data_IF_683939885768
#
_entry.id   IF_683939885768
#
_cell.length_a   1.000
_cell.length_b   1.000
_cell.length_c   1.000
_cell.angle_alpha   90.00
_cell.angle_beta   90.00
_cell.angle_gamma   90.00
#
_symmetry.space_group_name_H-M   'P 1'
#
loop_
_entity.id
_entity.type
_entity.pdbx_description
1 polymer ?
#
# COMPACT_ATOMS: atom_id res chain seq x y z
N UNK A 1 -20.60 -22.90 7.14
CA UNK A 1 -21.14 -22.64 5.36
C UNK A 1 -19.95 -21.50 5.80
N UNK A 2 -19.20 -21.67 4.38
CA UNK A 2 -17.90 -20.44 3.98
C UNK A 2 -18.80 -19.95 3.05
N UNK A 3 -18.03 -18.53 4.00
CA UNK A 3 -18.54 -17.10 3.30
C UNK A 3 -17.60 -16.78 1.78
N UNK A 4 -17.26 -17.57 1.69
CA UNK A 4 -16.05 -17.86 0.09
C UNK A 4 -16.83 -16.73 -0.80
N UNK A 5 -16.12 -15.55 -1.37
CA UNK A 5 -16.54 -15.02 -2.13
C UNK A 5 -16.71 -15.89 -3.99
N UNK A 6 -17.38 -15.85 -4.31
CA UNK A 6 -17.81 -16.17 -6.11
C UNK A 6 -16.79 -15.59 -6.35
N UNK A 7 -15.83 -16.56 -7.78
CA UNK A 7 -14.74 -16.03 -8.55
C UNK A 7 -15.29 -14.71 -9.20
N UNK A 8 -16.79 -14.61 -9.27
CA UNK A 8 -16.96 -13.68 -10.35
C UNK A 8 -17.00 -12.31 -9.35
N UNK A 9 -17.64 -12.25 -7.90
CA UNK A 9 -17.49 -11.22 -6.98
C UNK A 9 -16.12 -10.62 -6.40
N UNK A 10 -15.17 -11.88 -6.60
CA UNK A 10 -13.46 -11.42 -6.41
C UNK A 10 -12.93 -10.97 -7.64
N UNK A 11 -13.36 -11.56 -9.00
CA UNK A 11 -12.89 -10.60 -9.39
C UNK A 11 -12.99 -8.98 -10.25
N UNK A 12 -14.13 -9.09 -9.87
CA UNK A 12 -14.90 -7.42 -9.71
C UNK A 12 -14.12 -6.44 -8.44
N UNK A 13 -14.26 -7.66 -7.41
CA UNK A 13 -13.07 -6.19 -6.32
C UNK A 13 -11.67 -5.92 -6.78
N UNK A 14 -11.58 -7.21 -7.29
CA UNK A 14 -9.61 -7.70 -7.75
C UNK A 14 -9.49 -6.05 -8.58
N UNK A 15 -10.62 -6.04 -9.75
CA UNK A 15 -10.04 -5.01 -10.75
C UNK A 15 -10.30 -3.64 -10.24
N UNK A 16 -11.33 -3.60 -9.23
CA UNK A 16 -11.58 -2.50 -8.72
C UNK A 16 -10.48 -1.54 -8.13
N UNK A 17 -9.86 -2.39 -7.26
CA UNK A 17 -9.02 -2.10 -6.30
C UNK A 17 -7.39 -2.60 -6.77
N UNK A 18 -7.50 -2.64 -7.53
CA UNK A 18 -6.03 -3.41 -8.05
C UNK A 18 -4.92 -2.33 -8.26
N UNK A 19 -5.40 -0.92 -8.80
CA UNK A 19 -4.25 -0.36 -8.41
C UNK A 19 -4.23 0.37 -7.32
N UNK A 20 -5.02 0.58 -6.61
CA UNK A 20 -4.75 1.06 -4.96
C UNK A 20 -3.80 -0.14 -4.68
N UNK A 21 -4.16 -1.32 -4.32
CA UNK A 21 -3.33 -2.54 -3.94
C UNK A 21 -1.97 -2.87 -4.84
N UNK A 22 -1.87 -2.17 -5.68
CA UNK A 22 -0.68 -2.40 -6.58
C UNK A 22 0.30 -0.90 -6.12
N UNK A 23 -0.66 0.04 -5.89
CA UNK A 23 0.54 1.56 -5.51
C UNK A 23 0.89 1.23 -3.80
N UNK A 24 0.26 0.84 -3.30
CA UNK A 24 0.69 0.25 -1.71
C UNK A 24 1.77 -0.36 -2.17
N UNK A 25 1.51 -1.84 -2.39
CA UNK A 25 2.86 -2.85 -2.53
C UNK A 25 4.17 -2.40 -3.27
N UNK A 26 4.39 -1.38 -4.29
CA UNK A 26 4.48 -0.88 -4.85
C UNK A 26 5.73 -0.02 -4.17
N UNK A 27 5.11 1.02 -3.53
CA UNK A 27 5.58 1.97 -2.92
C UNK A 27 6.50 1.36 -1.38
N UNK A 28 5.88 0.32 -0.71
CA UNK A 28 6.54 -0.52 -0.03
C UNK A 28 8.01 -1.28 -0.42
N UNK A 29 7.11 -1.64 -1.63
CA UNK A 29 8.66 -2.88 -1.59
C UNK A 29 9.85 -2.64 -2.60
N UNK A 30 9.41 -1.42 -3.28
CA UNK A 30 10.15 -0.57 -4.23
C UNK A 30 10.45 -1.13 -5.42
N UNK A 31 10.01 -2.16 -5.87
CA UNK A 31 10.09 -3.29 -6.96
C UNK A 31 9.20 -3.88 -7.57
N UNK A 32 8.87 -4.39 -8.56
CA UNK A 32 7.34 -4.63 -9.40
C UNK A 32 7.51 -6.42 -9.14
N UNK A 33 8.37 -6.90 -8.69
CA UNK A 33 8.58 -8.47 -8.70
C UNK A 33 7.85 -8.90 -7.11
N UNK A 34 8.30 -8.13 -6.49
CA UNK A 34 7.49 -8.15 -5.23
C UNK A 34 6.53 -7.51 -5.00
N UNK A 35 6.28 -6.38 -5.50
CA UNK A 35 4.90 -5.56 -5.30
C UNK A 35 3.91 -6.96 -6.12
N UNK A 36 4.26 -7.17 -7.43
CA UNK A 36 3.37 -8.40 -8.17
C UNK A 36 2.89 -9.37 -6.67
N UNK A 37 3.96 -9.81 -6.16
CA UNK A 37 3.69 -11.24 -5.03
C UNK A 37 2.86 -10.93 -4.20
N UNK A 38 3.04 -9.30 -3.54
CA UNK A 38 1.87 -9.11 -2.73
C UNK A 38 0.89 -8.79 -3.26
N UNK A 39 0.65 -8.73 -4.63
CA UNK A 39 -0.65 -8.12 -5.52
C UNK A 39 -0.91 -10.01 -5.17
N UNK A 40 -0.67 -11.12 -5.58
CA UNK A 40 -1.29 -12.33 -5.48
C UNK A 40 -1.70 -12.61 -4.23
N UNK A 41 -1.18 -12.55 -3.32
CA UNK A 41 -1.20 -13.16 -1.89
C UNK A 41 -2.23 -11.89 -1.23
N UNK A 42 -2.74 -10.80 -1.49
CA UNK A 42 -3.74 -10.13 -1.31
C UNK A 42 -5.19 -11.07 -1.74
N UNK A 43 -4.72 -11.19 -3.18
CA UNK A 43 -5.80 -11.45 -4.07
C UNK A 43 -6.24 -12.78 -3.24
N UNK A 44 -5.56 -14.00 -2.84
CA UNK A 44 -5.66 -15.32 -2.12
C UNK A 44 -6.50 -14.95 -0.79
N UNK A 45 -5.76 -14.07 0.01
CA UNK A 45 -6.18 -13.41 1.10
C UNK A 45 -8.28 -12.73 1.17
N UNK A 46 -8.59 -12.47 -0.59
CA UNK A 46 -9.61 -12.19 -0.68
C UNK A 46 -10.41 -13.30 -0.75
N UNK A 47 -10.01 -13.99 -1.42
CA UNK A 47 -10.84 -15.19 -1.51
C UNK A 47 -10.78 -16.43 -0.23
N UNK A 48 -9.74 -16.48 0.31
CA UNK A 48 -9.31 -17.46 1.60
C UNK A 48 -10.03 -16.97 3.23
N UNK A 49 -9.94 -15.91 3.04
CA UNK A 49 -10.31 -14.85 4.45
C UNK A 49 -11.87 -14.07 4.01
N UNK A 50 -12.01 -14.56 5.42
CA UNK A 50 -13.94 -13.72 5.56
C UNK A 50 -13.57 -11.99 5.35
N UNK A 51 -13.63 -11.24 4.20
CA UNK A 51 -13.15 -10.23 4.16
C UNK A 51 -14.39 -9.20 4.21
N UNK A 52 -15.07 -8.27 4.78
CA UNK A 52 -16.09 -7.43 5.49
C UNK A 52 -16.86 -7.30 4.09
N UNK A 53 -17.84 -7.69 3.80
CA UNK A 53 -18.80 -7.12 3.07
C UNK A 53 -20.21 -6.15 2.86
N UNK A 54 -20.13 -5.84 3.69
CA UNK A 54 -21.06 -4.98 4.54
C UNK A 54 -21.35 -3.20 3.57
N UNK A 55 -20.23 -3.36 3.54
CA UNK A 55 -19.90 -1.58 2.84
C UNK A 55 -18.70 -1.85 1.95
N UNK A 56 -18.26 -1.15 1.22
CA UNK A 56 -17.44 -0.88 -0.16
C UNK A 56 -16.38 -0.09 0.74
N UNK A 57 -16.70 0.43 1.57
CA UNK A 57 -15.71 1.53 2.71
C UNK A 57 -14.73 0.14 3.20
N UNK A 58 -15.34 -0.93 4.37
CA UNK A 58 -15.45 -1.50 4.76
C UNK A 58 -14.15 -2.22 4.58
N UNK A 59 -14.78 -2.39 2.47
CA UNK A 59 -13.96 -3.89 2.07
C UNK A 59 -13.00 -2.65 1.82
N UNK A 60 -12.84 -1.95 1.41
CA UNK A 60 -11.39 -0.97 0.63
C UNK A 60 -10.55 -0.77 1.96
N UNK A 61 -10.67 -0.70 3.44
CA UNK A 61 -9.78 -0.23 4.16
C UNK A 61 -9.37 -1.75 4.98
N UNK A 62 -10.04 -2.93 4.74
CA UNK A 62 -9.43 -4.18 4.64
C UNK A 62 -8.73 -4.33 3.57
N UNK A 63 -9.04 -4.31 2.33
CA UNK A 63 -7.69 -4.98 1.54
C UNK A 63 -6.19 -3.49 1.55
N UNK A 64 -6.18 -2.36 2.42
CA UNK A 64 -5.66 -1.20 2.57
C UNK A 64 -4.89 -1.90 3.89
N UNK A 65 -5.54 -2.98 4.77
CA UNK A 65 -4.80 -3.59 5.94
C UNK A 65 -4.09 -4.54 5.76
N UNK A 66 -5.02 -5.53 4.21
CA UNK A 66 -4.11 -6.73 4.57
C UNK A 66 -2.83 -6.26 3.36
N UNK A 67 -2.87 -5.63 2.85
CA UNK A 67 -1.49 -5.26 1.35
C UNK A 67 -0.93 -4.74 2.44
N UNK A 68 -0.88 -3.60 3.43
CA UNK A 68 0.10 -3.41 4.20
C UNK A 68 0.85 -4.24 4.98
N UNK A 69 -0.04 -5.42 5.45
CA UNK A 69 0.03 -6.24 6.44
C UNK A 69 1.45 -6.95 5.61
N UNK A 70 0.85 -7.59 5.04
CA UNK A 70 1.66 -8.36 4.02
C UNK A 70 3.03 -8.04 3.18
N UNK A 71 2.98 -6.59 2.91
CA UNK A 71 4.09 -5.72 2.85
C UNK A 71 5.27 -5.74 4.48
N UNK A 72 4.56 -5.69 5.51
CA UNK A 72 5.05 -5.61 6.45
C UNK A 72 5.90 -7.82 6.66
N UNK A 73 5.27 -8.44 6.73
CA UNK A 73 5.50 -9.85 6.71
C UNK A 73 6.79 -9.99 5.78
N UNK A 74 6.58 -9.21 4.87
CA UNK A 74 7.81 -10.08 3.62
C UNK A 74 9.14 -9.14 4.81
N UNK A 75 8.90 -7.91 5.20
CA UNK A 75 10.70 -7.57 5.61
C UNK A 75 10.80 -8.12 6.81
N UNK A 76 9.69 -9.06 7.56
CA UNK A 76 10.31 -9.32 9.10
C UNK A 76 10.88 -10.95 8.57
N UNK A 77 10.67 -11.65 7.22
CA UNK A 77 11.41 -12.70 6.84
C UNK A 77 12.36 -12.54 6.16
N UNK A 78 13.82 -12.92 6.53
CA UNK A 78 15.08 -12.57 6.00
C UNK A 78 14.92 -13.05 3.94
N UNK A 79 14.32 -11.90 3.55
CA UNK A 79 14.13 -11.84 2.07
C UNK A 79 15.14 -11.81 1.24
N UNK A 80 15.36 -12.71 0.79
CA UNK A 80 16.72 -12.70 -0.58
C UNK A 80 16.01 -11.45 -1.67
N UNK A 81 16.99 -10.92 -1.95
CA UNK A 81 17.34 -10.20 -2.98
C UNK A 81 16.91 -11.01 -4.09
N UNK A 82 15.60 -10.72 -4.91
CA UNK A 82 15.36 -11.37 -6.03
C UNK A 82 16.10 -10.23 -7.02
N UNK A 83 16.96 -10.95 -7.50
CA UNK A 83 17.00 -10.06 -8.54
C UNK A 83 16.23 -10.22 -10.30
N UNK A 84 15.41 -10.06 -10.48
CA UNK A 84 14.95 -10.20 -11.73
C UNK A 84 14.46 -9.08 -12.65
N UNK A 85 14.93 -9.18 -13.48
CA UNK A 85 14.02 -8.54 -14.78
C UNK A 85 12.64 -7.88 -14.45
N UNK A 86 12.37 -6.88 -14.50
CA UNK A 86 11.42 -6.02 -14.66
C UNK A 86 10.68 -6.64 -16.17
N UNK A 87 8.95 -7.40 -15.59
CA UNK A 87 8.32 -7.27 -16.71
C UNK A 87 7.64 -6.06 -17.13
N UNK A 88 7.77 -6.17 -18.08
CA UNK A 88 6.83 -4.75 -18.83
C UNK A 88 4.98 -4.96 -18.51
N UNK A 89 4.61 -6.42 -17.90
CA UNK A 89 3.18 -6.49 -18.17
C UNK A 89 2.40 -5.93 -17.36
N UNK A 90 2.60 -4.86 -16.66
CA UNK A 90 1.84 -4.31 -15.55
C UNK A 90 2.15 -2.91 -15.79
N UNK A 91 0.84 -2.55 -14.95
CA UNK A 91 0.70 -0.97 -15.60
C UNK A 91 1.68 -0.04 -15.06
N UNK A 92 2.73 0.38 -15.01
CA UNK A 92 3.34 0.75 -14.10
C UNK A 92 3.06 2.51 -13.98
N UNK A 93 3.22 3.03 -12.75
CA UNK A 93 3.23 4.41 -12.37
C UNK A 93 3.40 5.06 -13.79
N UNK A 94 2.96 6.49 -14.10
CA UNK A 94 3.64 7.31 -14.83
C UNK A 94 4.91 7.63 -14.53
N UNK A 95 5.45 8.82 -15.65
CA UNK A 95 6.49 9.09 -15.28
C UNK A 95 6.26 10.41 -14.12
N UNK A 96 5.35 11.00 -13.90
CA UNK A 96 5.19 12.10 -13.64
C UNK A 96 4.86 11.35 -11.90
N UNK A 97 4.44 9.98 -12.11
CA UNK A 97 4.22 9.15 -10.22
C UNK A 97 5.45 8.91 -9.88
N UNK A 98 6.27 8.53 -10.94
CA UNK A 98 7.33 7.91 -10.81
C UNK A 98 8.70 8.99 -9.56
N UNK A 99 8.18 10.03 -10.67
CA UNK A 99 9.09 11.24 -9.80
C UNK A 99 8.78 11.64 -8.55
N UNK A 100 6.99 11.98 -8.18
CA UNK A 100 6.65 11.96 -6.62
C UNK A 100 7.24 10.59 -5.91
N UNK A 101 7.02 9.65 -6.20
CA UNK A 101 7.15 8.38 -5.74
C UNK A 101 8.72 8.25 -5.27
N UNK A 102 9.43 8.41 -6.21
CA UNK A 102 10.74 8.64 -5.66
C UNK A 102 11.56 9.27 -4.81
N UNK A 103 10.71 10.27 -4.15
CA UNK A 103 10.87 11.27 -3.38
C UNK A 103 10.05 10.79 -2.51
N UNK A 104 9.32 10.07 -2.33
CA UNK A 104 8.39 9.33 -0.89
C UNK A 104 9.58 8.32 -0.77
N UNK A 105 9.79 7.34 -1.53
CA UNK A 105 10.98 6.40 -1.56
C UNK A 105 11.83 6.97 -0.43
N UNK A 106 12.48 7.78 -0.60
CA UNK A 106 13.56 8.44 0.49
C UNK A 106 13.24 8.60 2.10
N UNK A 107 11.33 8.46 2.30
CA UNK A 107 11.31 8.28 3.49
C UNK A 107 11.34 6.88 3.99
N UNK A 108 11.26 6.74 5.53
CA UNK A 108 10.95 5.58 6.30
C UNK A 108 9.98 4.89 5.74
N UNK A 109 9.45 3.22 5.60
CA UNK A 109 8.06 2.74 4.99
C UNK A 109 7.04 3.19 5.49
N UNK A 110 7.20 3.61 7.04
CA UNK A 110 5.87 3.74 7.92
C UNK A 110 5.56 5.22 8.01
N UNK A 111 6.48 6.49 7.04
CA UNK A 111 6.23 7.50 6.89
C UNK A 111 5.42 7.34 5.11
N UNK A 112 6.02 6.61 4.55
CA UNK A 112 5.23 6.26 3.25
C UNK A 112 3.93 5.84 3.32
N UNK A 113 3.84 5.07 4.19
CA UNK A 113 2.33 4.57 4.37
C UNK A 113 1.00 5.53 4.36
N UNK A 114 1.70 6.11 5.62
CA UNK A 114 0.76 7.86 6.21
C UNK A 114 0.50 8.37 5.39
N UNK A 115 1.46 8.69 4.63
CA UNK A 115 1.63 9.93 3.58
C UNK A 115 0.46 9.40 2.27
N UNK A 116 0.62 8.51 2.10
CA UNK A 116 -0.01 7.76 0.78
C UNK A 116 -1.57 7.81 1.26
N UNK A 117 -1.95 7.32 2.84
CA UNK A 117 -3.57 7.21 3.24
C UNK A 117 -4.15 8.77 3.13
N UNK A 118 -2.72 9.28 3.84
CA UNK A 118 -3.86 10.71 4.01
C UNK A 118 -3.74 11.91 2.74
N UNK A 119 -2.52 11.12 2.03
CA UNK A 119 -2.62 12.53 0.76
C UNK A 119 -3.64 12.25 -0.71
N UNK A 120 -3.07 10.87 -0.44
CA UNK A 120 -3.90 10.07 -1.74
C UNK A 120 -4.89 9.46 -1.89
N UNK A 121 -5.38 8.76 -0.82
CA UNK A 121 -6.36 8.05 -0.63
C UNK A 121 -7.55 9.02 0.46
N UNK A 122 -7.10 10.45 0.81
CA UNK A 122 -7.86 10.72 1.77
C UNK A 122 -8.55 10.79 3.07
N UNK A 123 -7.96 9.69 3.46
CA UNK A 123 -8.49 9.11 4.59
C UNK A 123 -7.93 10.64 6.05
N UNK A 124 -8.80 10.68 7.09
CA UNK A 124 -8.48 11.21 7.91
C UNK A 124 -7.22 10.85 9.05
N UNK A 125 -6.73 11.77 9.94
CA UNK A 125 -5.65 10.90 10.92
C UNK A 125 -6.31 9.67 11.87
N UNK A 126 -7.57 9.86 12.24
CA UNK A 126 -8.36 8.92 13.05
C UNK A 126 -8.61 7.68 12.48
N UNK A 127 -8.93 7.35 10.76
CA UNK A 127 -9.23 6.14 9.75
C UNK A 127 -7.98 5.43 9.78
N UNK A 128 -6.78 6.53 9.38
CA UNK A 128 -5.60 5.89 8.98
C UNK A 128 -5.33 5.22 10.69
N UNK A 129 -5.31 6.10 11.53
CA UNK A 129 -5.16 5.12 12.55
C UNK A 129 -5.59 3.06 13.42
N UNK A 130 -6.69 3.74 12.42
CA UNK A 130 -7.56 2.73 13.04
C UNK A 130 -7.67 1.49 11.77
N UNK A 131 -7.32 1.48 10.42
CA UNK A 131 -6.61 1.01 9.09
C UNK A 131 -5.43 0.32 9.61
N UNK A 132 -4.35 1.30 10.33
CA UNK A 132 -2.82 0.80 10.41
C UNK A 132 -3.11 -0.27 11.68
N UNK A 133 -3.84 0.28 12.60
CA UNK A 133 -3.93 -0.47 14.15
C UNK A 133 -2.72 -0.04 14.90
N UNK A 134 -2.79 1.54 14.76
CA UNK A 134 -1.85 2.85 15.63
C UNK A 134 -2.59 3.62 16.33
N UNK A 135 -2.31 3.86 17.14
CA UNK A 135 -2.77 5.40 18.03
C UNK A 135 -3.31 6.47 17.06
N UNK A 136 -4.06 7.47 17.60
CA UNK A 136 -3.90 8.91 16.28
C UNK A 136 -2.97 9.43 16.81
N UNK A 137 -2.33 9.54 17.89
CA UNK A 137 -0.92 10.48 18.37
C UNK A 137 0.14 9.91 17.73
N UNK A 138 0.60 8.41 17.47
CA UNK A 138 1.63 8.02 16.30
C UNK A 138 0.90 8.07 15.09
N UNK A 139 -0.04 8.12 14.77
CA UNK A 139 0.19 8.28 13.15
C UNK A 139 0.05 9.57 13.32
N UNK A 140 0.07 11.33 14.04
CA UNK A 140 -0.38 12.25 14.12
C UNK A 140 1.30 13.01 13.93
N UNK A 141 2.17 12.18 15.06
CA UNK A 141 3.82 12.19 14.44
C UNK A 141 4.22 11.86 13.41
N UNK A 142 3.98 10.91 12.64
CA UNK A 142 4.55 10.51 11.92
C UNK A 142 4.48 10.94 10.52
N UNK A 143 3.00 11.89 10.35
CA UNK A 143 2.60 12.17 9.45
C UNK A 143 3.49 13.89 9.54
N UNK A 144 3.33 14.39 10.72
CA UNK A 144 4.32 15.76 10.98
C UNK A 144 5.79 15.32 10.53
N UNK A 145 6.64 14.10 11.16
CA UNK A 145 8.01 13.88 10.03
C UNK A 145 7.96 14.08 9.32
N UNK A 146 6.80 12.77 8.79
CA UNK A 146 7.12 12.53 7.46
C UNK A 146 6.81 13.98 6.23
N UNK A 147 5.98 15.12 6.65
CA UNK A 147 5.81 16.21 6.39
C UNK A 147 7.30 17.02 6.65
N UNK A 148 8.15 16.65 7.19
CA UNK A 148 9.22 17.70 7.38
C UNK A 148 10.31 17.03 6.64
N UNK A 149 10.50 15.88 6.70
CA UNK A 149 11.83 15.30 6.22
C UNK A 149 11.39 15.20 4.07
N UNK A 150 10.15 15.41 3.79
CA UNK A 150 9.58 15.41 2.32
C UNK A 150 10.29 17.08 2.51
N UNK A 151 10.00 17.58 3.13
CA UNK A 151 9.91 19.42 2.68
C UNK A 151 11.68 19.64 2.03
N UNK A 152 12.59 18.52 3.57
CA UNK A 152 13.98 18.74 3.29
C UNK A 152 14.65 18.36 1.84
N UNK A 153 13.81 16.65 1.55
CA UNK A 153 13.98 16.29 0.21
C UNK A 153 13.66 16.74 -1.02
N UNK A 154 12.28 17.44 -1.13
CA UNK A 154 12.04 18.45 -2.30
C UNK A 154 12.93 19.61 -2.17
N UNK A 155 13.77 20.77 -0.88
CA UNK A 155 14.29 21.53 -1.18
C UNK A 155 15.82 21.21 -1.63
N UNK A 156 16.52 20.31 -1.18
CA UNK A 156 17.60 19.86 -1.78
C UNK A 156 17.08 19.20 -2.93
N UNK A 157 16.24 18.79 -3.48
CA UNK A 157 16.48 18.60 -5.01
C UNK A 157 16.17 19.62 -6.24
N UNK A 158 15.66 20.87 -5.18
CA UNK A 158 15.36 21.95 -6.34
C UNK A 158 16.56 23.15 -6.17
N UNK A 159 17.89 22.70 -5.49
CA UNK A 159 19.05 23.36 -5.54
C UNK A 159 19.29 23.36 -7.50
#
# INVERSE_FOLDING_TARGET
MSNSLGTEEAEKIINKYADMIYRIAFQNMKNRADAEDIFQDVCIALITKNPPLDSEEHLKRWLIRVTVNKCTNVHKSVWKTRIEPIDDHLDLPSEEEKEVMEEIWELPKKYRNVIYLYYYESYTIPEIAEILGKSQNTISSQLTRARKKLRTILTDNDV
#
